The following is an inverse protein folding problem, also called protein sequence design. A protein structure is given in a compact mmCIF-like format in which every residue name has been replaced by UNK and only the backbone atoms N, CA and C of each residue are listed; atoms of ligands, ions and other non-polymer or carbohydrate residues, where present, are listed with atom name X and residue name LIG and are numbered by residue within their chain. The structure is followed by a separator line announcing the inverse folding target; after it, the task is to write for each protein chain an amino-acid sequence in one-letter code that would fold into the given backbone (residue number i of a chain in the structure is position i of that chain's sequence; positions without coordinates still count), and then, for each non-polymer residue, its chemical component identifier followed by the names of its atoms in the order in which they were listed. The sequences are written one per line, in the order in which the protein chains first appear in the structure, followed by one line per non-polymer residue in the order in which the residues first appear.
data_IF_169380249222
#
_entry.id   IF_169380249222
#
_cell.length_a   1.000
_cell.length_b   1.000
_cell.length_c   1.000
_cell.angle_alpha   90.00
_cell.angle_beta   90.00
_cell.angle_gamma   90.00
#
_symmetry.space_group_name_H-M   'P 1'
#
loop_
_entity.id
_entity.type
_entity.pdbx_description
1 polymer ?
#
# COMPACT_ATOMS: atom_id res chain seq x y z
N UNK A 1 46.10 24.52 -78.49
CA UNK A 1 46.65 23.62 -77.18
C UNK A 1 45.43 24.56 -76.11
N UNK A 2 44.38 24.15 -75.75
CA UNK A 2 43.70 25.22 -75.10
C UNK A 2 43.15 23.80 -73.90
N UNK A 3 43.62 24.11 -72.49
CA UNK A 3 43.27 23.14 -71.62
C UNK A 3 42.28 23.25 -70.96
N UNK A 4 40.70 23.10 -70.92
CA UNK A 4 39.33 23.04 -70.18
C UNK A 4 39.76 22.25 -68.61
N UNK A 5 39.49 23.51 -68.11
CA UNK A 5 39.44 22.78 -66.50
C UNK A 5 37.83 22.69 -66.88
N UNK A 6 37.42 21.86 -65.70
CA UNK A 6 36.16 21.31 -65.34
C UNK A 6 35.41 21.98 -64.00
N UNK A 7 34.96 22.71 -64.14
CA UNK A 7 33.88 23.41 -63.26
C UNK A 7 33.53 22.43 -61.92
N UNK A 8 33.72 22.56 -60.42
CA UNK A 8 33.91 21.70 -59.50
C UNK A 8 32.11 22.34 -58.95
N UNK A 9 30.79 22.03 -58.79
CA UNK A 9 29.94 21.94 -58.27
C UNK A 9 30.43 21.65 -56.91
N UNK A 10 30.68 22.46 -56.11
CA UNK A 10 30.16 22.22 -54.44
C UNK A 10 29.28 21.98 -54.26
N UNK A 11 28.36 21.30 -53.91
CA UNK A 11 27.20 21.04 -53.07
C UNK A 11 26.89 21.50 -51.73
N UNK A 12 27.05 22.09 -51.24
CA UNK A 12 26.65 22.85 -49.72
C UNK A 12 24.87 21.69 -48.98
N UNK A 13 25.54 20.63 -48.34
CA UNK A 13 24.31 19.40 -47.76
C UNK A 13 23.80 20.60 -46.76
N UNK A 14 23.19 21.56 -46.53
CA UNK A 14 22.87 21.52 -44.98
C UNK A 14 22.19 20.53 -44.04
N UNK A 15 23.03 20.19 -43.41
CA UNK A 15 21.57 19.09 -42.40
C UNK A 15 21.18 19.68 -41.39
N UNK A 16 19.72 20.04 -41.63
CA UNK A 16 19.05 20.17 -40.45
C UNK A 16 18.80 19.25 -39.50
N UNK A 17 19.85 19.32 -38.35
CA UNK A 17 19.79 18.73 -36.71
C UNK A 17 18.42 19.03 -36.37
N UNK A 18 17.10 18.45 -36.05
CA UNK A 18 15.98 18.34 -35.42
C UNK A 18 16.36 17.84 -33.86
N UNK A 19 16.50 18.13 -33.48
CA UNK A 19 16.66 18.35 -32.06
C UNK A 19 15.48 17.67 -31.20
N UNK A 20 15.39 16.37 -31.29
CA UNK A 20 14.05 15.74 -30.73
C UNK A 20 13.84 16.05 -28.67
N UNK A 21 13.98 17.53 -28.85
CA UNK A 21 13.88 17.16 -26.53
C UNK A 21 12.88 16.21 -26.62
N UNK A 22 13.31 15.21 -26.52
CA UNK A 22 12.41 14.38 -25.04
C UNK A 22 12.47 14.98 -23.72
N UNK A 23 11.25 15.50 -23.92
CA UNK A 23 10.83 15.78 -22.60
C UNK A 23 10.58 14.50 -21.43
N UNK A 24 11.17 14.31 -20.61
CA UNK A 24 11.22 13.17 -19.84
C UNK A 24 10.30 13.88 -18.59
N UNK A 25 9.02 13.99 -18.89
CA UNK A 25 8.34 13.50 -18.61
C UNK A 25 8.56 13.04 -16.58
N UNK A 26 8.83 13.31 -15.82
CA UNK A 26 8.76 12.97 -14.89
C UNK A 26 7.30 12.25 -14.28
N UNK A 27 7.30 11.37 -14.17
CA UNK A 27 5.87 11.04 -13.59
C UNK A 27 6.11 10.79 -12.21
N UNK A 28 5.31 12.17 -11.73
CA UNK A 28 4.95 12.23 -10.41
C UNK A 28 4.29 10.84 -10.13
N UNK A 29 4.92 9.94 -9.08
CA UNK A 29 3.53 8.76 -8.65
C UNK A 29 3.17 9.47 -7.63
N UNK A 30 1.32 8.82 -7.71
CA UNK A 30 0.88 9.41 -7.24
C UNK A 30 1.51 8.70 -5.84
N UNK A 31 0.89 9.99 -4.57
CA UNK A 31 1.38 9.79 -3.29
C UNK A 31 0.35 9.00 -3.08
N UNK A 32 1.28 7.78 -2.58
CA UNK A 32 0.19 6.11 -1.68
C UNK A 32 -0.15 6.63 -0.56
N UNK A 33 -1.58 6.36 -0.59
CA UNK A 33 -2.62 6.94 0.47
C UNK A 33 -2.59 6.04 1.29
N UNK A 34 -2.62 6.31 3.00
CA UNK A 34 -2.88 5.11 3.83
C UNK A 34 -3.79 4.30 4.12
N UNK A 35 -4.24 3.14 4.53
CA UNK A 35 -4.97 2.39 5.30
C UNK A 35 -4.68 2.19 6.64
N UNK A 36 -5.32 2.30 7.60
CA UNK A 36 -4.84 2.09 9.01
C UNK A 36 -5.92 1.08 9.33
N UNK A 37 -4.82 -0.31 9.60
CA UNK A 37 -5.73 -1.44 10.45
C UNK A 37 -4.47 -0.96 11.88
N UNK A 38 -6.19 -1.15 12.78
CA UNK A 38 -6.43 -1.40 14.45
C UNK A 38 -6.93 -2.51 15.01
N UNK A 39 -6.04 -3.27 15.74
CA UNK A 39 -6.83 -4.22 16.90
C UNK A 39 -6.50 -4.03 18.31
N UNK A 40 -6.38 -4.81 18.97
CA UNK A 40 -6.21 -4.68 20.34
C UNK A 40 -4.53 -4.06 20.46
N UNK A 41 -3.79 -5.32 20.21
CA UNK A 41 -2.37 -5.48 20.79
C UNK A 41 -1.50 -5.17 19.48
N UNK A 42 -2.23 -4.96 18.20
CA UNK A 42 -1.37 -4.08 17.29
C UNK A 42 -0.63 -5.45 16.46
N UNK A 43 -0.38 -6.65 16.59
CA UNK A 43 0.55 -7.70 16.69
C UNK A 43 -0.25 -8.88 15.94
N UNK A 44 -1.18 -9.00 15.62
CA UNK A 44 -2.14 -10.27 15.50
C UNK A 44 -3.04 -10.01 14.12
N UNK A 45 -4.32 -9.62 14.24
CA UNK A 45 -5.13 -9.34 13.11
C UNK A 45 -4.62 -7.60 12.41
N UNK A 46 -4.83 -7.23 13.33
CA UNK A 46 -4.20 -5.91 12.35
C UNK A 46 -2.60 -5.97 11.02
N UNK A 47 -2.13 -6.41 12.21
CA UNK A 47 -0.82 -7.00 11.14
C UNK A 47 -1.10 -7.88 9.70
N UNK A 48 -1.68 -8.83 10.14
CA UNK A 48 -2.47 -9.73 9.17
C UNK A 48 -3.06 -9.10 8.05
N UNK A 49 -4.37 -8.21 8.23
CA UNK A 49 -4.87 -7.49 7.61
C UNK A 49 -3.72 -6.66 6.97
N UNK A 50 -2.87 -5.91 7.06
CA UNK A 50 -2.09 -5.32 6.51
C UNK A 50 -1.13 -5.79 6.02
N UNK A 51 -0.94 -6.96 6.25
CA UNK A 51 0.19 -7.79 5.15
C UNK A 51 -0.83 -8.39 4.16
N UNK A 52 -1.85 -8.62 3.91
CA UNK A 52 -2.94 -9.25 2.87
C UNK A 52 -3.31 -7.87 2.23
N UNK A 53 -3.23 -6.58 2.93
CA UNK A 53 -3.40 -5.43 2.00
C UNK A 53 -2.78 -5.17 0.85
N UNK A 54 -1.57 -4.80 1.43
CA UNK A 54 -0.24 -4.63 0.92
C UNK A 54 0.22 -5.38 0.07
N UNK A 55 0.00 -6.76 -0.46
CA UNK A 55 0.24 -7.55 -1.03
C UNK A 55 -0.83 -7.46 -1.94
N UNK A 56 -2.27 -7.35 -1.86
CA UNK A 56 -3.24 -6.99 -2.77
C UNK A 56 -3.31 -5.71 -3.73
N UNK A 57 -2.90 -4.81 -2.64
CA UNK A 57 -2.82 -3.91 -3.42
C UNK A 57 -1.58 -3.42 -4.70
N UNK A 58 -0.29 -3.32 -4.25
CA UNK A 58 0.47 -4.02 -4.82
C UNK A 58 0.62 -4.94 -6.09
N UNK A 59 -0.17 -6.33 -5.70
CA UNK A 59 -0.63 -6.93 -7.10
C UNK A 59 -1.20 -5.95 -8.14
N UNK A 60 -2.66 -5.29 -7.99
CA UNK A 60 -2.99 -4.72 -8.10
C UNK A 60 -2.78 -3.35 -9.06
N UNK A 61 -1.62 -2.85 -8.56
CA UNK A 61 -1.30 -1.20 -8.81
C UNK A 61 -1.54 -0.21 -8.27
N UNK A 62 -2.31 -0.25 -7.41
CA UNK A 62 -3.24 0.75 -6.59
C UNK A 62 -2.21 1.15 -5.54
N UNK A 63 -2.26 2.92 -5.72
CA UNK A 63 -1.65 3.72 -4.70
C UNK A 63 -2.02 3.89 -3.07
N UNK A 64 -1.82 2.64 -2.71
CA UNK A 64 -2.52 2.51 -1.12
C UNK A 64 -1.14 1.54 -0.43
N UNK A 65 -0.73 1.92 0.59
CA UNK A 65 0.02 1.01 1.66
C UNK A 65 -0.94 1.13 3.21
N UNK A 66 -0.60 -0.03 3.88
CA UNK A 66 -1.35 -0.06 4.87
C UNK A 66 -0.54 -0.45 6.18
N UNK A 67 -1.36 0.02 7.12
CA UNK A 67 0.24 0.25 8.70
C UNK A 67 -0.93 -0.42 9.62
N UNK A 68 -0.21 -1.28 10.53
CA UNK A 68 -1.08 -2.32 11.69
C UNK A 68 -0.41 -1.02 12.82
N UNK A 69 -1.71 -1.21 13.66
CA UNK A 69 -1.48 -0.28 14.70
C UNK A 69 -2.15 -1.08 16.71
N UNK A 70 -2.21 -0.58 17.56
CA UNK A 70 -2.69 -1.58 18.45
C UNK A 70 -3.16 -0.45 19.19
N UNK A 71 -4.83 -0.77 19.76
CA UNK A 71 -4.95 0.56 20.90
C UNK A 71 -4.41 0.34 22.50
N UNK A 72 -3.90 -1.34 22.27
CA UNK A 72 -3.02 -1.42 23.65
C UNK A 72 -2.08 -2.03 23.66
N UNK A 73 -1.21 -2.06 23.15
CA UNK A 73 0.14 -2.88 22.83
C UNK A 73 0.70 -3.39 24.20
N UNK A 74 0.53 -4.69 24.45
CA UNK A 74 1.43 -5.96 25.56
C UNK A 74 2.31 -6.34 25.34
N UNK A 75 3.01 -6.31 23.73
CA UNK A 75 4.10 -6.92 23.32
C UNK A 75 4.81 -6.53 22.64
N UNK A 76 6.40 -6.94 22.62
CA UNK A 76 7.17 -6.02 21.70
C UNK A 76 7.27 -6.91 20.38
N UNK A 77 7.14 -8.23 20.34
CA UNK A 77 7.11 -9.15 19.07
C UNK A 77 5.38 -9.81 18.90
N UNK A 78 5.59 -10.32 17.59
CA UNK A 78 4.58 -10.72 16.80
C UNK A 78 4.89 -12.08 18.05
N UNK A 79 3.36 -13.00 18.38
CA UNK A 79 3.65 -14.28 18.34
C UNK A 79 4.15 -15.23 17.43
N UNK A 80 4.69 -15.88 17.92
CA UNK A 80 5.49 -17.38 17.13
C UNK A 80 4.70 -17.71 16.24
N UNK A 81 3.14 -18.15 16.80
CA UNK A 81 2.23 -19.08 15.84
C UNK A 81 1.62 -18.15 14.69
N UNK A 82 1.99 -16.97 14.88
CA UNK A 82 1.14 -16.12 13.86
C UNK A 82 2.74 -15.91 12.90
N UNK A 83 3.52 -15.52 13.51
CA UNK A 83 4.87 -15.84 12.13
C UNK A 83 4.75 -16.38 11.69
N UNK A 84 4.78 -17.46 12.47
CA UNK A 84 5.01 -19.07 11.26
C UNK A 84 3.79 -19.33 10.28
N UNK A 85 2.73 -18.82 10.79
CA UNK A 85 1.31 -18.98 9.65
C UNK A 85 1.69 -18.07 8.73
N UNK A 86 2.08 -16.37 9.00
CA UNK A 86 2.11 -15.48 8.31
C UNK A 86 3.55 -15.72 6.96
N UNK A 87 4.64 -16.55 7.53
CA UNK A 87 5.90 -17.11 7.11
C UNK A 87 5.59 -18.16 5.92
N UNK A 88 4.54 -19.40 6.10
CA UNK A 88 3.83 -20.41 5.59
C UNK A 88 2.76 -19.53 4.37
N UNK A 89 2.48 -18.09 4.13
CA UNK A 89 2.03 -17.76 3.25
C UNK A 89 2.99 -16.50 2.62
N UNK A 90 4.12 -16.67 2.95
CA UNK A 90 5.24 -15.50 2.67
C UNK A 90 5.15 -14.45 2.51
N UNK A 91 4.97 -14.19 4.26
CA UNK A 91 5.36 -12.58 4.65
C UNK A 91 6.47 -13.29 5.84
N UNK A 92 7.20 -12.20 5.67
CA UNK A 92 8.11 -12.08 6.62
C UNK A 92 7.99 -10.78 7.82
N UNK A 93 7.79 -11.45 9.13
CA UNK A 93 7.07 -10.68 10.28
C UNK A 93 7.83 -10.91 11.22
N UNK A 94 8.51 -11.46 11.51
CA UNK A 94 9.47 -11.58 12.69
C UNK A 94 10.02 -10.34 13.50
N UNK A 95 10.55 -9.55 12.67
CA UNK A 95 11.10 -8.16 13.41
C UNK A 95 10.21 -7.12 13.28
N UNK A 96 8.56 -7.65 13.17
CA UNK A 96 7.42 -6.58 13.21
C UNK A 96 7.71 -6.37 14.83
N UNK A 97 7.51 -4.79 15.23
CA UNK A 97 7.53 -4.21 16.16
C UNK A 97 5.66 -3.67 16.66
N UNK A 98 5.15 -4.26 17.07
CA UNK A 98 3.69 -3.33 17.42
C UNK A 98 3.91 -1.95 18.16
N UNK A 99 2.94 -1.13 17.49
CA UNK A 99 3.29 0.19 17.84
C UNK A 99 1.76 0.36 18.37
N UNK A 100 1.54 1.53 19.34
CA UNK A 100 0.04 1.80 19.44
C UNK A 100 -0.26 3.41 18.46
N UNK A 101 -1.32 3.25 18.22
CA UNK A 101 -2.30 3.78 17.69
C UNK A 101 -2.17 5.28 17.68
N UNK A 102 -2.10 6.37 17.07
CA UNK A 102 -1.79 8.17 17.02
C UNK A 102 -2.99 8.51 16.89
N UNK A 103 -3.37 9.70 17.05
CA UNK A 103 -4.25 10.77 16.14
C UNK A 103 -3.32 11.08 14.85
N UNK A 104 -1.80 11.16 14.78
CA UNK A 104 -1.66 11.40 13.69
C UNK A 104 -1.44 9.95 12.60
N UNK A 105 -1.34 8.75 13.13
CA UNK A 105 -1.73 7.67 12.05
C UNK A 105 -3.19 7.73 11.41
N UNK A 106 -4.32 8.53 12.58
CA UNK A 106 -5.75 8.49 12.41
C UNK A 106 -5.92 9.48 11.00
N UNK A 107 -5.06 10.79 11.59
CA UNK A 107 -5.46 11.71 10.24
C UNK A 107 -4.72 11.81 9.14
N UNK A 108 -3.58 10.73 8.34
CA UNK A 108 -3.31 10.23 7.99
C UNK A 108 -3.88 9.39 7.16
N UNK A 109 -4.61 8.82 7.72
CA UNK A 109 -5.32 7.71 7.18
C UNK A 109 -6.65 7.94 6.25
N UNK A 110 -6.58 7.47 4.67
CA UNK A 110 -7.89 7.73 4.32
C UNK A 110 -8.86 6.91 4.50
N UNK A 111 -8.34 5.37 5.36
CA UNK A 111 -9.51 4.52 5.85
C UNK A 111 -8.83 4.24 7.32
N UNK A 112 -9.80 3.39 8.16
CA UNK A 112 -9.88 3.20 9.53
C UNK A 112 -10.15 2.09 9.45
N UNK A 113 -9.64 1.11 9.75
CA UNK A 113 -10.25 -0.33 9.68
C UNK A 113 -9.93 -1.02 11.23
N UNK A 114 -11.12 -1.20 12.32
CA UNK A 114 -10.91 -1.54 13.71
C UNK A 114 -11.37 -3.03 13.00
N UNK A 115 -10.71 -3.73 14.06
CA UNK A 115 -11.09 -5.26 13.80
C UNK A 115 -10.67 -5.67 15.50
N UNK A 116 -12.11 -6.20 16.02
CA UNK A 116 -12.89 -5.97 17.20
C UNK A 116 -12.47 -5.41 18.36
N UNK A 117 -11.80 -4.27 18.05
CA UNK A 117 -12.12 -3.30 18.83
C UNK A 117 -12.50 -1.98 18.73
N UNK A 118 -12.21 -1.35 19.59
CA UNK A 118 -12.39 0.21 19.46
C UNK A 118 -11.78 1.23 19.80
N UNK A 119 -11.47 2.40 19.09
CA UNK A 119 -11.00 3.79 19.11
C UNK A 119 -10.99 4.42 20.96
N UNK A 120 -10.21 4.54 21.13
CA UNK A 120 -10.56 5.38 22.55
C UNK A 120 -11.30 6.84 21.97
N UNK A 121 -12.30 7.44 22.82
CA UNK A 121 -12.78 8.39 22.31
C UNK A 121 -12.53 9.87 22.50
N UNK A 122 -11.15 9.86 22.83
CA UNK A 122 -10.09 10.93 22.45
C UNK A 122 -9.42 10.84 21.05
N UNK A 123 -9.56 9.94 19.96
CA UNK A 123 -9.09 9.51 18.97
C UNK A 123 -9.99 9.37 17.73
N UNK A 124 -11.39 10.36 17.98
CA UNK A 124 -12.05 10.07 17.29
C UNK A 124 -11.73 11.33 15.86
N UNK A 125 -11.13 11.58 15.04
CA UNK A 125 -10.80 12.86 14.13
C UNK A 125 -12.36 12.68 13.24
N UNK A 126 -12.76 14.24 13.16
CA UNK A 126 -14.07 14.04 12.21
C UNK A 126 -13.54 13.81 10.92
N UNK A 127 -14.28 13.29 10.18
CA UNK A 127 -14.40 13.43 8.71
C UNK A 127 -13.04 12.33 8.21
N UNK A 128 -12.92 11.34 8.61
CA UNK A 128 -12.38 10.43 8.12
C UNK A 128 -13.17 8.90 8.57
N UNK A 129 -13.37 8.14 7.26
CA UNK A 129 -14.20 6.64 6.90
C UNK A 129 -13.84 5.93 8.02
N UNK A 130 -14.34 4.88 9.33
CA UNK A 130 -14.06 4.02 10.05
C UNK A 130 -15.12 3.08 9.45
N UNK A 131 -14.64 1.86 9.38
CA UNK A 131 -14.61 0.74 9.12
C UNK A 131 -14.84 -0.41 10.20
N UNK A 132 -15.62 -1.09 11.01
CA UNK A 132 -15.68 -2.05 11.92
C UNK A 132 -15.64 -3.39 11.87
N UNK A 133 -15.14 -4.49 11.97
CA UNK A 133 -14.91 -5.92 11.40
C UNK A 133 -14.97 -6.40 12.81
N UNK A 134 -16.22 -6.97 13.19
CA UNK A 134 -16.05 -8.09 14.70
C UNK A 134 -16.04 -9.49 14.42
N UNK A 135 -16.56 -10.22 13.00
CA UNK A 135 -16.65 -11.67 12.54
C UNK A 135 -15.22 -12.49 12.54
N UNK A 136 -14.42 -11.54 12.66
CA UNK A 136 -13.00 -11.98 12.16
C UNK A 136 -12.73 -12.74 14.13
N UNK A 137 -12.52 -14.29 14.02
CA UNK A 137 -12.06 -14.83 14.93
C UNK A 137 -10.85 -14.44 15.67
N UNK A 138 -10.33 -15.36 16.77
CA UNK A 138 -9.13 -14.97 17.79
C UNK A 138 -8.29 -16.05 16.99
N UNK A 139 -6.93 -15.69 16.29
CA UNK A 139 -6.15 -15.97 15.73
C UNK A 139 -5.43 -16.69 16.25
N UNK A 140 -5.13 -16.99 17.44
CA UNK A 140 -4.72 -17.69 18.26
C UNK A 140 -5.03 -19.21 18.62
N UNK A 141 -6.25 -19.34 18.33
CA UNK A 141 -6.99 -20.78 18.79
C UNK A 141 -7.02 -21.41 16.97
N UNK A 142 -7.98 -20.16 15.97
CA UNK A 142 -8.27 -21.11 14.79
C UNK A 142 -7.10 -20.04 13.61
N UNK A 143 -6.00 -19.71 13.53
CA UNK A 143 -5.46 -18.84 12.30
C UNK A 143 -5.66 -19.03 10.96
N UNK A 144 -6.48 -20.35 10.58
CA UNK A 144 -6.80 -20.18 9.13
C UNK A 144 -8.17 -19.88 9.15
N UNK A 145 -9.09 -19.94 10.01
CA UNK A 145 -10.35 -19.10 9.85
C UNK A 145 -10.17 -17.57 10.41
N UNK A 146 -8.99 -17.29 10.95
CA UNK A 146 -8.89 -15.71 10.99
C UNK A 146 -8.35 -15.32 9.74
N UNK A 147 -7.44 -15.65 8.99
CA UNK A 147 -7.02 -15.28 8.05
C UNK A 147 -8.05 -15.76 6.87
N UNK A 148 -8.94 -16.31 6.74
CA UNK A 148 -9.80 -16.64 5.62
C UNK A 148 -10.92 -15.36 5.88
N UNK A 149 -11.39 -15.01 6.81
CA UNK A 149 -11.64 -13.74 7.19
C UNK A 149 -11.34 -12.50 6.78
N UNK A 150 -10.12 -12.17 7.42
CA UNK A 150 -9.45 -11.38 6.83
C UNK A 150 -9.06 -10.85 5.38
N UNK A 151 -8.66 -11.77 4.55
CA UNK A 151 -8.60 -12.10 3.21
C UNK A 151 -9.77 -11.36 2.83
N UNK A 152 -11.27 -11.75 3.12
CA UNK A 152 -12.55 -11.50 2.18
C UNK A 152 -12.47 -10.06 2.76
N UNK A 153 -12.60 -9.55 3.95
CA UNK A 153 -12.34 -8.34 4.20
C UNK A 153 -11.82 -7.54 3.60
N UNK A 154 -10.29 -8.05 3.41
CA UNK A 154 -9.23 -6.81 2.61
C UNK A 154 -9.83 -6.95 0.83
N UNK A 155 -10.02 -7.81 0.40
CA UNK A 155 -10.60 -8.17 -0.91
C UNK A 155 -11.74 -7.31 -1.23
N UNK A 156 -13.17 -7.25 0.02
CA UNK A 156 -13.93 -6.42 -0.54
C UNK A 156 -13.51 -4.91 0.05
N UNK A 157 -13.15 -4.08 0.73
CA UNK A 157 -12.12 -3.28 1.02
C UNK A 157 -11.02 -2.34 -0.06
N UNK A 158 -10.22 -3.50 -1.10
CA UNK A 158 -10.05 -3.17 -1.84
C UNK A 158 -10.65 -2.88 -2.84
N UNK A 159 -12.01 -3.77 -3.33
CA UNK A 159 -12.76 -3.00 -4.46
C UNK A 159 -13.21 -1.95 -4.08
N UNK A 160 -13.86 -1.33 -3.11
CA UNK A 160 -14.16 -0.04 -2.81
C UNK A 160 -13.32 1.08 -2.49
N UNK A 161 -11.64 0.53 -2.46
CA UNK A 161 -10.53 1.65 -2.89
C UNK A 161 -10.46 1.71 -4.28
N UNK A 162 -10.95 0.68 -5.30
CA UNK A 162 -10.14 0.84 -6.51
C UNK A 162 -11.52 2.28 -7.33
N UNK A 163 -10.60 2.65 -7.69
CA UNK A 163 -11.41 3.55 -8.57
C UNK A 163 -12.67 2.91 -9.84
N UNK A 164 -13.60 3.36 -9.17
CA UNK A 164 -14.83 2.01 -10.33
C UNK A 164 -14.58 2.45 -11.27
N UNK A 165 -14.39 2.09 -12.78
CA UNK A 165 -14.45 1.96 -13.57
C UNK A 165 -15.92 2.77 -13.90
N UNK A 166 -16.29 3.68 -13.94
CA UNK A 166 -17.64 4.56 -14.40
C UNK A 166 -17.45 5.16 -15.27
N UNK A 167 -17.48 4.63 -17.06
CA UNK A 167 -17.51 5.19 -17.93
C UNK A 167 -19.12 5.29 -18.19
#
# INVERSE_FOLDING_TARGET
MRQSMPNIVVVLISALLVGACAASGSRVSPAESQVLFVCEHGNVKSLMAASYFNRLASQRGLPYHALSRGTAPDSTTVPPAIVAGLLGEGFHVAEFHPIAVSVADISKSRRVVLINTALPETMHPAGIPQELWTDVPPASSDYAAASAALRRHVEALIGDLSPSDKN
#
